data_IF_646672768475
#
_entry.id   IF_646672768475
#
_cell.length_a   1.000
_cell.length_b   1.000
_cell.length_c   1.000
_cell.angle_alpha   90.00
_cell.angle_beta   90.00
_cell.angle_gamma   90.00
#
_symmetry.space_group_name_H-M   'P 1'
#
loop_
_entity.id
_entity.type
_entity.pdbx_description
1 polymer ?
#
# COMPACT_ATOMS: atom_id res chain seq x y z
N UNK A 1 -7.60 7.41 14.04
CA UNK A 1 -8.40 7.76 12.97
C UNK A 1 -8.00 6.91 11.64
N UNK A 2 -8.76 6.44 11.05
CA UNK A 2 -8.25 5.59 9.60
C UNK A 2 -8.55 6.29 8.25
N UNK A 3 -7.62 6.57 8.03
CA UNK A 3 -7.56 7.22 6.42
C UNK A 3 -7.28 6.08 5.08
N UNK A 4 -7.75 5.90 4.34
CA UNK A 4 -7.61 5.25 2.65
C UNK A 4 -6.81 6.75 2.09
N UNK A 5 -5.85 6.36 1.15
CA UNK A 5 -5.22 6.80 -0.01
C UNK A 5 -4.78 6.34 -1.13
N UNK A 6 -5.38 6.88 -2.19
CA UNK A 6 -4.95 6.50 -3.52
C UNK A 6 -3.86 7.44 -4.18
N UNK A 7 -3.34 7.11 -5.23
CA UNK A 7 -3.28 8.02 -6.16
C UNK A 7 -4.84 8.08 -7.79
N UNK A 8 -4.50 9.52 -8.13
CA UNK A 8 -5.44 9.27 -9.02
C UNK A 8 -5.23 8.34 -10.06
N UNK A 9 -5.87 7.31 -10.63
CA UNK A 9 -5.73 6.38 -11.74
C UNK A 9 -5.61 6.91 -13.32
N UNK A 10 -6.22 7.82 -13.32
CA UNK A 10 -6.47 9.03 -14.31
C UNK A 10 -5.15 10.59 -14.54
N UNK A 11 -5.07 10.90 -13.37
CA UNK A 11 -4.40 11.71 -12.72
C UNK A 11 -3.03 12.52 -13.02
N UNK A 12 -2.42 13.80 -12.99
CA UNK A 12 -1.02 13.77 -12.98
C UNK A 12 -0.25 12.60 -11.73
N UNK A 13 0.78 12.52 -11.89
CA UNK A 13 1.73 11.21 -10.54
C UNK A 13 1.29 12.10 -9.07
N UNK A 14 0.92 13.17 -8.81
CA UNK A 14 1.38 13.47 -7.43
C UNK A 14 -0.08 13.52 -6.61
N UNK A 15 -1.37 13.65 -8.03
CA UNK A 15 -2.82 13.59 -7.60
C UNK A 15 -3.12 12.82 -6.71
N UNK A 16 -4.15 12.28 -5.87
CA UNK A 16 -4.91 11.51 -5.24
C UNK A 16 -6.33 11.74 -4.44
N UNK A 17 -7.22 10.64 -3.91
CA UNK A 17 -7.72 10.76 -3.16
C UNK A 17 -7.73 10.60 -1.94
N UNK A 18 -8.41 11.11 -0.95
CA UNK A 18 -8.33 10.73 0.64
C UNK A 18 -9.67 10.38 0.95
N UNK A 19 -9.80 9.15 1.60
CA UNK A 19 -11.12 8.81 2.27
C UNK A 19 -10.75 8.65 3.63
N UNK A 20 -11.91 9.17 5.02
CA UNK A 20 -11.91 8.73 6.05
C UNK A 20 -12.64 7.78 6.78
N UNK A 21 -12.33 6.54 6.92
CA UNK A 21 -13.17 5.13 6.96
C UNK A 21 -13.11 5.28 8.49
N UNK A 22 -14.50 4.53 8.69
CA UNK A 22 -14.88 4.57 10.07
C UNK A 22 -13.85 3.10 10.92
N UNK A 23 -13.96 2.63 12.14
CA UNK A 23 -13.66 1.43 12.27
C UNK A 23 -14.48 -0.08 12.05
N UNK A 24 -15.84 0.44 11.49
CA UNK A 24 -16.78 -0.47 10.80
C UNK A 24 -15.80 -0.95 9.37
N UNK A 25 -15.08 0.16 8.92
CA UNK A 25 -14.62 -0.06 7.47
C UNK A 25 -16.12 0.27 6.25
N UNK A 26 -16.85 1.12 7.32
CA UNK A 26 -17.50 2.43 6.08
C UNK A 26 -16.53 3.54 5.70
N UNK A 27 -16.97 4.15 4.44
CA UNK A 27 -16.50 5.65 4.19
C UNK A 27 -17.31 6.79 5.47
N UNK A 28 -16.52 7.39 5.99
CA UNK A 28 -16.83 8.59 6.72
C UNK A 28 -17.29 9.71 6.14
N UNK A 29 -17.92 10.08 5.36
CA UNK A 29 -18.26 11.16 4.89
C UNK A 29 -17.49 11.15 3.03
N UNK A 30 -17.58 12.15 2.04
CA UNK A 30 -16.99 11.93 0.88
C UNK A 30 -15.67 12.00 0.91
N UNK A 31 -15.09 11.01 -0.38
CA UNK A 31 -13.54 10.99 -0.27
C UNK A 31 -13.36 12.53 -0.96
N UNK A 32 -11.97 13.01 -0.78
CA UNK A 32 -11.18 14.54 -0.91
C UNK A 32 -9.87 14.18 -2.15
N UNK A 33 -10.59 14.57 -3.17
CA UNK A 33 -9.45 14.95 -4.34
C UNK A 33 -8.38 15.75 -3.71
N UNK A 34 -7.15 15.42 -3.95
CA UNK A 34 -5.88 16.20 -3.29
C UNK A 34 -4.87 16.24 -4.64
N UNK A 35 -4.39 17.62 -4.79
CA UNK A 35 -3.74 18.11 -5.93
C UNK A 35 -2.16 17.79 -5.62
N UNK A 36 -1.65 17.09 -4.61
CA UNK A 36 -0.44 16.36 -4.20
C UNK A 36 -0.85 15.37 -2.76
N UNK A 37 -0.93 14.78 -3.40
CA UNK A 37 -1.17 12.97 -2.26
C UNK A 37 -0.24 13.34 -0.85
N UNK A 38 1.10 13.39 -1.61
CA UNK A 38 2.48 13.21 -0.68
C UNK A 38 2.56 14.75 0.48
N UNK A 39 1.96 15.73 -0.28
CA UNK A 39 2.05 16.95 0.54
C UNK A 39 0.97 17.00 2.14
N UNK A 40 0.05 16.38 1.66
CA UNK A 40 -1.04 16.01 2.43
C UNK A 40 -1.28 15.20 3.45
N UNK A 41 -0.78 13.53 2.86
CA UNK A 41 -0.04 12.37 3.89
C UNK A 41 0.95 13.28 4.77
N UNK A 42 2.22 14.43 4.48
CA UNK A 42 2.87 14.33 5.34
C UNK A 42 2.17 15.83 6.41
N UNK A 43 1.67 16.23 6.00
CA UNK A 43 1.03 17.37 6.65
C UNK A 43 0.29 16.63 7.90
N UNK A 44 -1.02 15.69 7.98
CA UNK A 44 -1.46 15.03 8.35
C UNK A 44 -0.73 14.24 9.28
N UNK A 45 0.37 13.65 9.05
CA UNK A 45 1.76 13.09 9.63
C UNK A 45 2.01 14.23 10.82
N UNK A 46 1.91 15.41 10.64
CA UNK A 46 2.90 16.13 11.53
C UNK A 46 1.98 16.90 12.34
N UNK A 47 0.66 17.05 12.03
CA UNK A 47 -0.77 17.14 12.64
C UNK A 47 -0.85 16.78 13.63
N UNK A 48 -0.25 15.62 14.57
CA UNK A 48 -0.50 14.84 15.29
C UNK A 48 0.43 13.64 16.00
N UNK A 49 0.90 13.65 17.41
CA UNK A 49 1.75 12.62 17.41
C UNK A 49 1.54 11.01 17.80
N UNK A 50 2.92 10.18 17.53
CA UNK A 50 2.34 9.01 17.11
C UNK A 50 1.36 8.38 18.41
N UNK A 51 1.42 8.62 19.89
CA UNK A 51 0.56 8.30 20.52
C UNK A 51 -0.67 9.04 20.81
N UNK A 52 -1.14 9.90 19.89
CA UNK A 52 -2.64 10.58 19.74
C UNK A 52 -3.30 8.95 19.05
N UNK A 53 -4.70 9.04 19.65
CA UNK A 53 -5.88 8.47 19.24
C UNK A 53 -6.37 8.88 17.61
N UNK A 54 -6.41 10.05 17.65
CA UNK A 54 -6.22 10.75 16.13
C UNK A 54 -5.51 10.66 14.83
N UNK A 55 -4.25 9.86 15.55
CA UNK A 55 -3.52 10.11 14.82
C UNK A 55 -3.69 9.07 13.44
N UNK A 56 -3.39 9.38 12.55
CA UNK A 56 -3.84 8.73 11.24
C UNK A 56 -3.00 7.04 11.18
N UNK A 57 -4.35 6.09 11.10
CA UNK A 57 -3.74 4.89 10.46
C UNK A 57 -3.92 4.91 9.13
N UNK A 58 -2.77 5.11 7.57
CA UNK A 58 -3.24 4.59 6.35
C UNK A 58 -4.27 3.09 5.82
N UNK A 59 -3.93 3.47 5.05
CA UNK A 59 -4.94 2.25 4.25
C UNK A 59 -4.61 2.56 3.05
N UNK A 60 -3.73 1.63 2.54
CA UNK A 60 -2.55 1.11 0.85
C UNK A 60 -3.47 0.36 0.10
N UNK A 61 -3.63 0.52 -1.12
CA UNK A 61 -3.80 -0.41 -2.25
C UNK A 61 -2.83 -1.69 -2.04
N UNK A 62 -1.43 -0.90 -1.88
CA UNK A 62 0.07 -1.43 -2.01
C UNK A 62 1.24 -0.48 -1.14
N UNK A 63 1.61 -0.91 0.13
CA UNK A 63 3.14 0.37 0.10
C UNK A 63 4.00 0.07 -0.80
N UNK A 64 4.24 -0.72 -1.73
CA UNK A 64 4.82 -0.57 -2.75
C UNK A 64 4.74 0.73 -3.33
N UNK A 65 3.63 0.87 -4.06
CA UNK A 65 2.92 2.14 -4.77
C UNK A 65 3.51 3.26 -4.33
N UNK A 66 3.06 3.46 -3.00
CA UNK A 66 3.49 4.75 -2.55
C UNK A 66 4.43 4.93 -1.42
N UNK A 67 4.82 4.63 -0.81
CA UNK A 67 5.81 4.61 0.18
C UNK A 67 7.35 5.12 -0.69
N UNK A 68 7.61 4.59 -1.58
CA UNK A 68 8.77 5.53 -2.12
C UNK A 68 8.84 6.87 -2.49
N UNK A 69 7.72 7.14 -2.78
CA UNK A 69 7.26 8.68 -3.34
C UNK A 69 7.23 9.14 -2.07
N UNK A 70 6.54 9.20 -1.00
CA UNK A 70 6.80 9.60 0.55
C UNK A 70 8.23 9.70 0.70
N UNK A 71 8.69 8.54 0.96
CA UNK A 71 10.26 8.89 1.18
C UNK A 71 11.55 9.58 0.65
N UNK A 72 10.85 10.13 -0.95
CA UNK A 72 11.70 10.74 -1.48
C UNK A 72 11.73 12.53 -0.98
N UNK A 73 10.44 12.73 -0.36
CA UNK A 73 10.11 14.06 0.21
C UNK A 73 10.27 13.77 1.36
N UNK A 74 11.00 13.02 2.40
CA UNK A 74 10.96 13.02 3.52
C UNK A 74 10.00 12.64 4.51
N UNK A 75 8.73 12.16 4.06
CA UNK A 75 7.87 11.95 4.78
C UNK A 75 7.81 10.40 4.88
N UNK A 76 7.58 10.33 6.10
CA UNK A 76 7.46 8.95 7.41
C UNK A 76 6.05 8.48 7.88
N UNK A 77 5.61 7.74 7.58
CA UNK A 77 4.39 7.16 7.57
C UNK A 77 4.72 6.14 8.90
N UNK A 78 3.97 6.46 9.77
CA UNK A 78 3.68 5.71 11.30
C UNK A 78 3.11 4.44 11.07
N UNK A 79 1.58 4.60 10.68
CA UNK A 79 0.75 3.35 10.92
C UNK A 79 0.57 3.11 9.30
N UNK A 80 -0.16 2.15 9.20
CA UNK A 80 -0.52 1.91 7.88
C UNK A 80 -1.20 0.55 7.83
N UNK A 81 -2.06 0.36 7.02
CA UNK A 81 -2.41 -1.14 6.72
C UNK A 81 -2.36 -1.27 5.19
N UNK A 82 -1.62 -2.48 5.00
CA UNK A 82 -1.61 -2.83 3.21
C UNK A 82 -2.62 -3.68 3.02
N UNK A 83 -3.63 -3.38 2.00
CA UNK A 83 -4.24 -4.42 1.54
C UNK A 83 -4.06 -5.41 0.60
N UNK A 84 -2.61 -5.26 -0.17
CA UNK A 84 -2.02 -6.28 -1.06
C UNK A 84 -1.63 -7.51 -0.38
N UNK A 85 -0.96 -6.89 0.53
CA UNK A 85 -0.08 -7.81 1.43
C UNK A 85 -0.86 -8.27 2.69
N UNK A 86 -1.77 -8.02 3.25
CA UNK A 86 -2.91 -8.68 4.06
C UNK A 86 -3.95 -9.82 2.88
N UNK A 87 -4.23 -9.57 1.86
CA UNK A 87 -4.84 -10.33 0.64
C UNK A 87 -3.73 -11.00 0.57
N UNK A 88 -2.19 -11.31 0.17
CA UNK A 88 -1.57 -12.21 0.02
C UNK A 88 -1.31 -13.50 1.37
N UNK A 89 -1.43 -12.93 2.50
CA UNK A 89 -1.42 -13.48 3.57
C UNK A 89 -2.59 -14.29 3.81
N UNK A 90 -4.24 -13.93 3.60
CA UNK A 90 -5.47 -14.43 3.58
C UNK A 90 -4.93 -16.01 2.09
N UNK A 91 -4.45 -15.59 1.03
CA UNK A 91 -4.85 -16.40 0.26
C UNK A 91 -3.48 -17.62 0.61
N UNK A 92 -2.48 -17.06 0.97
CA UNK A 92 -1.76 -18.37 1.83
C UNK A 92 -2.23 -19.11 2.66
N UNK A 93 -2.48 -18.72 3.70
CA UNK A 93 -3.99 -19.17 4.73
C UNK A 93 -4.52 -20.36 3.93
N UNK A 94 -5.28 -19.66 2.84
CA UNK A 94 -6.18 -20.85 2.54
C UNK A 94 -5.40 -21.80 1.43
N UNK A 95 -4.47 -21.72 1.36
CA UNK A 95 -3.24 -22.85 0.09
C UNK A 95 -3.40 -21.67 -1.21
N UNK A 96 -4.04 -20.63 -1.50
CA UNK A 96 -3.93 -20.23 -2.40
C UNK A 96 -2.37 -19.27 -3.16
N UNK A 97 -1.72 -19.77 -2.55
CA UNK A 97 -0.51 -18.81 -2.83
C UNK A 97 -0.20 -18.56 -3.81
N UNK A 98 0.63 -17.34 -4.51
CA UNK A 98 0.67 -16.87 -5.66
C UNK A 98 -0.48 -16.34 -6.63
N UNK A 99 -1.51 -15.87 -5.99
CA UNK A 99 -2.82 -15.77 -6.57
C UNK A 99 -3.02 -14.28 -6.72
N UNK A 100 -3.58 -13.84 -7.73
CA UNK A 100 -3.22 -11.87 -7.29
C UNK A 100 -4.25 -11.52 -6.74
N UNK A 101 -2.84 -10.58 -5.78
CA UNK A 101 -3.82 -9.99 -4.71
C UNK A 101 -3.64 -8.50 -4.59
N UNK A 102 -4.01 -7.91 -5.61
CA UNK A 102 -4.19 -6.46 -5.71
C UNK A 102 -5.75 -6.23 -4.98
N UNK A 103 -5.70 -4.88 -4.53
CA UNK A 103 -6.94 -4.74 -4.31
C UNK A 103 -8.19 -4.85 -5.46
N UNK A 104 -7.84 -4.55 -6.64
CA UNK A 104 -8.46 -5.07 -7.64
C UNK A 104 -9.39 -6.53 -7.89
N UNK A 105 -7.97 -7.60 -7.32
CA UNK A 105 -8.31 -8.70 -7.48
C UNK A 105 -8.93 -9.19 -6.59
N UNK A 106 -8.49 -8.67 -5.28
CA UNK A 106 -9.21 -8.87 -3.99
C UNK A 106 -10.67 -8.55 -4.25
N UNK A 107 -11.08 -7.21 -4.39
CA UNK A 107 -12.68 -6.91 -4.59
C UNK A 107 -13.43 -7.57 -5.83
N UNK A 108 -12.84 -8.01 -7.25
CA UNK A 108 -13.18 -8.85 -8.03
C UNK A 108 -13.87 -10.37 -7.18
N UNK A 109 -12.97 -10.92 -6.51
CA UNK A 109 -12.97 -12.47 -6.09
C UNK A 109 -14.42 -12.16 -5.01
N UNK A 110 -14.21 -10.93 -4.36
CA UNK A 110 -15.24 -10.74 -2.71
C UNK A 110 -16.43 -10.39 -4.25
N UNK A 111 -16.91 -10.58 -5.04
CA UNK A 111 -17.85 -10.56 -5.76
C UNK A 111 -18.04 -11.08 -7.07
N UNK A 112 -17.78 -12.30 -6.52
CA UNK A 112 -17.78 -12.94 -8.18
C UNK A 112 -17.63 -12.71 -9.04
N UNK A 113 -16.67 -11.77 -9.46
CA UNK A 113 -16.23 -11.34 -11.23
C UNK A 113 -14.79 -12.16 -10.89
N UNK A 114 -14.35 -11.63 -12.67
CA UNK A 114 -13.38 -12.14 -13.10
C UNK A 114 -12.17 -11.77 -12.30
N UNK A 115 -11.44 -12.58 -11.95
CA UNK A 115 -9.86 -11.58 -11.40
C UNK A 115 -9.03 -11.06 -11.86
N UNK A 116 -8.65 -10.33 -12.15
CA UNK A 116 -7.46 -9.51 -12.84
C UNK A 116 -6.05 -9.66 -12.55
N UNK A 117 -5.25 -10.05 -13.49
CA UNK A 117 -3.63 -10.10 -12.82
C UNK A 117 -3.26 -9.25 -11.92
N UNK A 118 -2.36 -9.53 -11.34
CA UNK A 118 -2.03 -8.36 -10.48
C UNK A 118 -0.99 -7.51 -11.55
N UNK A 119 -0.41 -6.26 -11.75
CA UNK A 119 -0.03 -5.24 -12.15
C UNK A 119 1.43 -6.09 -11.62
N UNK A 120 2.70 -5.57 -13.15
CA UNK A 120 4.15 -6.07 -12.32
C UNK A 120 4.43 -5.43 -11.60
N UNK A 121 4.98 -5.95 -10.00
CA UNK A 121 5.51 -4.99 -8.94
C UNK A 121 6.22 -3.66 -9.57
N UNK A 122 6.37 -2.66 -9.45
CA UNK A 122 7.11 -1.27 -9.52
C UNK A 122 6.64 -0.82 -11.12
N UNK A 123 5.60 -0.77 -11.48
CA UNK A 123 4.64 -0.55 -12.44
C UNK A 123 4.16 0.91 -12.38
N UNK A 124 4.07 1.87 -11.93
CA UNK A 124 3.93 2.63 -11.44
C UNK A 124 5.42 3.77 -11.16
N UNK A 125 5.37 4.19 -12.51
CA UNK A 125 6.28 4.77 -13.26
C UNK A 125 7.42 5.02 -11.75
N UNK A 126 8.71 3.91 -11.69
CA UNK A 126 9.52 4.46 -10.90
C UNK A 126 10.39 5.15 -12.13
N UNK A 127 11.28 5.69 -12.09
CA UNK A 127 12.37 6.73 -13.15
C UNK A 127 13.13 5.70 -13.32
N UNK A 128 13.14 5.16 -14.75
CA UNK A 128 14.10 4.49 -15.34
C UNK A 128 15.18 3.34 -14.68
N UNK A 129 16.10 4.51 -13.81
CA UNK A 129 17.06 4.07 -13.12
C UNK A 129 17.55 2.93 -11.75
N UNK A 130 15.53 2.75 -11.81
CA UNK A 130 15.66 1.91 -10.31
C UNK A 130 16.24 0.01 -10.99
N UNK A 131 17.30 -0.28 -11.03
CA UNK A 131 17.66 -1.48 -10.85
C UNK A 131 16.81 -2.01 -9.44
N UNK A 132 15.88 -3.20 -10.04
CA UNK A 132 15.20 -3.80 -8.78
C UNK A 132 16.29 -4.81 -8.46
N UNK A 133 17.52 -4.88 -8.49
CA UNK A 133 18.13 -5.69 -7.91
C UNK A 133 19.07 -4.77 -6.40
N UNK A 134 18.07 -4.24 -5.57
CA UNK A 134 19.03 -4.09 -4.76
C UNK A 134 19.62 -5.31 -3.90
N UNK A 135 20.96 -5.33 -3.81
CA UNK A 135 21.33 -6.75 -3.62
C UNK A 135 21.06 -7.20 -1.77
N UNK A 136 20.67 -8.32 -1.59
CA UNK A 136 20.03 -9.01 -0.24
C UNK A 136 20.93 -8.58 0.56
N UNK A 137 20.84 -8.10 1.77
CA UNK A 137 22.06 -7.64 2.74
C UNK A 137 22.55 -8.92 3.24
N UNK A 138 21.91 -10.38 3.04
CA UNK A 138 22.26 -11.22 3.26
C UNK A 138 21.90 -12.40 2.45
N UNK A 139 22.77 -13.31 1.84
CA UNK A 139 22.60 -14.37 0.93
C UNK A 139 21.84 -15.14 1.85
N UNK A 140 20.29 -15.73 1.40
CA UNK A 140 19.99 -17.15 2.07
C UNK A 140 20.95 -18.37 1.91
N UNK A 141 21.50 -18.56 3.31
CA UNK A 141 22.11 -20.31 3.18
C UNK A 141 20.65 -21.19 3.05
N UNK A 142 21.01 -21.32 1.70
CA UNK A 142 20.03 -22.46 1.22
C UNK A 142 19.69 -23.61 1.53
N UNK A 143 20.81 -23.77 2.04
CA UNK A 143 21.09 -25.45 2.97
C UNK A 143 20.00 -25.95 3.73
N UNK A 144 19.10 -25.02 4.71
CA UNK A 144 18.17 -24.85 5.47
C UNK A 144 18.71 -26.33 6.70
N UNK A 145 20.06 -26.66 6.55
CA UNK A 145 19.86 -27.87 7.46
C UNK A 145 21.16 -28.06 7.71
N UNK A 146 21.32 -28.32 9.25
CA UNK A 146 22.69 -28.42 9.65
C UNK A 146 23.66 -29.44 9.00
N UNK A 147 24.85 -28.86 9.08
CA UNK A 147 26.15 -29.95 8.39
C UNK A 147 26.07 -31.09 9.27
N UNK A 148 26.35 -32.39 8.05
CA UNK A 148 26.94 -33.35 8.91
C UNK A 148 27.54 -33.70 9.89
#
# INVERSE_FOLDING_TARGET
MQIAATYDPEGFKDRGFLQVISDQGDAAGPARAVADLEAEVGALEQASSWQDPEHPRWIWPATADIAPALLRRGVRVDKCHDLALTEALLLAYEGRCGEPRSLGAAWARLHGLPVPPDRAEGALDAPADNPTTQPALFEPDRSGLPPD
#
